data_IF_129784071184
#
_entry.id   IF_129784071184
#
_cell.length_a   1.000
_cell.length_b   1.000
_cell.length_c   1.000
_cell.angle_alpha   90.00
_cell.angle_beta   90.00
_cell.angle_gamma   90.00
#
_symmetry.space_group_name_H-M   'P 1'
#
loop_
_entity.id
_entity.type
_entity.pdbx_description
1 polymer ?
#
# COMPACT_ATOMS: atom_id res chain seq x y z
N UNK A 1 1.51 -14.68 -88.24
CA UNK A 1 0.13 -15.11 -88.05
C UNK A 1 -0.79 -14.40 -87.08
N UNK A 2 -1.15 -12.96 -86.53
CA UNK A 2 -2.04 -12.29 -87.92
C UNK A 2 -3.27 -12.29 -87.29
N UNK A 3 -3.26 -11.10 -86.19
CA UNK A 3 -4.85 -10.51 -86.38
C UNK A 3 -5.02 -9.26 -85.86
N UNK A 4 -4.10 -8.58 -86.93
CA UNK A 4 -4.49 -6.49 -86.88
C UNK A 4 -5.73 -6.52 -86.65
N UNK A 5 -6.30 -5.40 -85.63
CA UNK A 5 -7.38 -5.27 -85.40
C UNK A 5 -8.22 -4.57 -86.21
N UNK A 6 -8.86 -4.83 -86.95
CA UNK A 6 -10.12 -3.87 -88.15
C UNK A 6 -10.33 -3.26 -87.32
N UNK A 7 -10.20 -1.62 -87.78
CA UNK A 7 -10.42 -0.32 -87.17
C UNK A 7 -12.09 -0.23 -87.00
N UNK A 8 -12.37 -0.01 -85.84
CA UNK A 8 -13.46 0.79 -85.24
C UNK A 8 -13.70 1.67 -85.96
N UNK A 9 -13.16 2.53 -87.16
CA UNK A 9 -12.72 3.65 -87.54
C UNK A 9 -14.19 3.62 -88.79
N UNK A 10 -14.72 2.54 -89.04
CA UNK A 10 -15.51 2.36 -90.17
C UNK A 10 -16.86 2.12 -89.71
N UNK A 11 -17.38 1.86 -88.68
CA UNK A 11 -18.86 1.55 -88.32
C UNK A 11 -19.56 2.76 -87.66
N UNK A 12 -18.73 4.29 -87.34
CA UNK A 12 -19.40 5.76 -87.57
C UNK A 12 -19.86 6.54 -88.64
N UNK A 13 -19.08 5.61 -89.91
CA UNK A 13 -18.97 6.92 -91.11
C UNK A 13 -20.48 6.29 -91.64
N UNK A 14 -21.56 5.30 -91.37
CA UNK A 14 -22.47 4.68 -92.07
C UNK A 14 -23.58 4.95 -91.40
N UNK A 15 -23.48 5.48 -89.97
CA UNK A 15 -24.37 5.49 -88.84
C UNK A 15 -25.48 7.07 -89.16
N UNK A 16 -26.57 7.32 -89.28
CA UNK A 16 -26.92 8.50 -88.85
C UNK A 16 -26.42 9.39 -87.95
N UNK A 17 -26.26 11.18 -87.77
CA UNK A 17 -25.75 11.66 -86.47
C UNK A 17 -26.36 11.49 -85.17
N UNK A 18 -27.38 10.74 -85.57
CA UNK A 18 -28.51 10.93 -84.54
C UNK A 18 -27.83 9.42 -83.88
N UNK A 19 -27.38 8.46 -84.78
CA UNK A 19 -26.90 6.99 -84.11
C UNK A 19 -25.81 6.99 -83.50
N UNK A 20 -24.85 7.83 -84.16
CA UNK A 20 -23.42 7.97 -83.89
C UNK A 20 -23.55 8.56 -82.75
N UNK A 21 -24.26 9.89 -81.83
CA UNK A 21 -24.37 10.50 -81.01
C UNK A 21 -24.79 9.24 -79.64
N UNK A 22 -25.65 8.13 -79.93
CA UNK A 22 -26.67 7.36 -79.07
C UNK A 22 -24.94 6.37 -78.92
N UNK A 23 -24.52 5.69 -80.23
CA UNK A 23 -23.42 4.98 -79.55
C UNK A 23 -22.14 5.36 -78.54
N UNK A 24 -22.00 6.93 -78.71
CA UNK A 24 -20.96 7.53 -77.93
C UNK A 24 -21.28 7.39 -76.66
N UNK A 25 -22.49 7.60 -76.52
CA UNK A 25 -23.50 8.27 -75.21
C UNK A 25 -23.40 6.46 -74.18
N UNK A 26 -23.68 5.39 -75.19
CA UNK A 26 -23.46 3.84 -74.41
C UNK A 26 -22.59 3.78 -74.28
N UNK A 27 -21.86 4.34 -74.72
CA UNK A 27 -19.98 4.10 -74.19
C UNK A 27 -19.37 4.79 -73.22
N UNK A 28 -19.70 5.75 -73.34
CA UNK A 28 -19.67 6.80 -72.02
C UNK A 28 -20.41 6.23 -70.35
N UNK A 29 -21.55 6.12 -70.76
CA UNK A 29 -22.31 5.51 -69.64
C UNK A 29 -21.67 4.06 -69.42
N UNK A 30 -21.40 2.83 -70.11
CA UNK A 30 -20.36 2.05 -69.88
C UNK A 30 -19.51 2.45 -69.07
N UNK A 31 -18.46 3.10 -69.31
CA UNK A 31 -17.36 3.44 -69.23
C UNK A 31 -17.47 4.26 -67.69
N UNK A 32 -18.45 4.94 -67.76
CA UNK A 32 -18.58 5.65 -66.47
C UNK A 32 -19.79 4.45 -65.46
N UNK A 33 -19.91 3.58 -65.79
CA UNK A 33 -20.48 2.49 -65.11
C UNK A 33 -19.46 1.56 -64.00
N UNK A 34 -18.39 0.97 -65.50
CA UNK A 34 -17.00 0.28 -65.11
C UNK A 34 -16.24 0.99 -63.84
N UNK A 35 -15.76 2.63 -64.09
CA UNK A 35 -15.27 3.07 -62.98
C UNK A 35 -16.35 3.47 -61.74
N UNK A 36 -17.56 3.47 -61.88
CA UNK A 36 -18.21 3.45 -60.69
C UNK A 36 -18.19 2.33 -59.90
N UNK A 37 -18.07 1.36 -60.62
CA UNK A 37 -18.27 -0.45 -59.95
C UNK A 37 -16.75 -0.52 -59.42
N UNK A 38 -15.56 -0.37 -59.97
CA UNK A 38 -14.60 -0.31 -59.56
C UNK A 38 -14.38 0.82 -58.08
N UNK A 39 -14.43 1.97 -58.48
CA UNK A 39 -14.32 3.10 -57.09
C UNK A 39 -15.06 2.49 -55.94
N UNK A 40 -16.30 1.79 -56.01
CA UNK A 40 -17.30 0.93 -55.10
C UNK A 40 -16.39 -0.27 -54.60
N UNK A 41 -15.94 -1.06 -55.26
CA UNK A 41 -14.81 -1.79 -55.06
C UNK A 41 -13.99 -2.02 -54.09
N UNK A 42 -13.03 -0.52 -54.25
CA UNK A 42 -12.35 0.23 -53.94
C UNK A 42 -12.61 0.59 -52.10
N UNK A 43 -13.84 0.74 -52.13
CA UNK A 43 -14.54 1.10 -51.01
C UNK A 43 -14.79 0.15 -50.16
N UNK A 44 -15.22 -0.37 -50.41
CA UNK A 44 -15.62 -1.68 -49.74
C UNK A 44 -14.75 -2.67 -49.34
N UNK A 45 -13.83 -2.72 -50.00
CA UNK A 45 -12.03 -3.03 -49.40
C UNK A 45 -11.73 -2.32 -48.67
N UNK A 46 -11.73 -1.17 -48.43
CA UNK A 46 -11.08 -0.19 -47.52
C UNK A 46 -11.99 -0.39 -46.23
N UNK A 47 -12.98 -0.28 -46.32
CA UNK A 47 -14.25 -0.40 -45.17
C UNK A 47 -14.02 -1.30 -44.51
N UNK A 48 -13.80 -2.51 -45.22
CA UNK A 48 -13.49 -4.06 -44.41
C UNK A 48 -11.99 -3.98 -43.62
N UNK A 49 -11.20 -3.28 -44.66
CA UNK A 49 -9.48 -3.58 -43.98
C UNK A 49 -9.99 -2.68 -42.62
N UNK A 50 -10.51 -1.30 -42.63
CA UNK A 50 -10.83 -0.44 -41.32
C UNK A 50 -11.16 -1.09 -40.24
N UNK A 51 -12.48 -1.92 -40.60
CA UNK A 51 -13.12 -2.50 -39.80
C UNK A 51 -12.22 -3.94 -39.04
N UNK A 52 -11.54 -4.36 -39.63
CA UNK A 52 -10.37 -5.38 -39.08
C UNK A 52 -9.57 -4.97 -38.69
N UNK A 53 -8.99 -3.85 -38.86
CA UNK A 53 -7.85 -3.23 -38.36
C UNK A 53 -8.14 -2.37 -36.78
N UNK A 54 -9.69 -1.93 -36.62
CA UNK A 54 -10.48 -1.43 -35.73
C UNK A 54 -10.48 -2.62 -34.22
N UNK A 55 -10.87 -3.71 -34.73
CA UNK A 55 -11.01 -4.85 -34.26
C UNK A 55 -9.55 -5.39 -33.27
N UNK A 56 -8.45 -5.10 -34.39
CA UNK A 56 -7.33 -5.85 -33.88
C UNK A 56 -6.93 -5.27 -32.73
N UNK A 57 -6.98 -3.49 -33.14
CA UNK A 57 -6.19 -2.41 -32.46
C UNK A 57 -7.16 -2.71 -30.53
N UNK A 58 -8.69 -2.46 -30.50
CA UNK A 58 -9.27 -3.07 -29.47
C UNK A 58 -9.18 -4.49 -28.47
N UNK A 59 -8.50 -5.20 -29.13
CA UNK A 59 -8.36 -6.59 -28.53
C UNK A 59 -6.85 -6.10 -27.96
N UNK A 60 -5.64 -5.80 -29.13
CA UNK A 60 -4.22 -5.38 -28.66
C UNK A 60 -4.34 -4.83 -27.42
N UNK A 61 -4.76 -3.50 -27.20
CA UNK A 61 -5.00 -2.43 -25.95
C UNK A 61 -5.40 -3.42 -25.09
N UNK A 62 -6.69 -4.46 -25.43
CA UNK A 62 -7.24 -5.32 -24.38
C UNK A 62 -6.40 -6.06 -23.54
N UNK A 63 -5.54 -7.15 -24.22
CA UNK A 63 -4.37 -7.59 -24.02
C UNK A 63 -3.13 -6.86 -23.09
N UNK A 64 -2.98 -5.64 -23.91
CA UNK A 64 -2.02 -4.95 -23.41
C UNK A 64 -2.35 -3.88 -22.79
N UNK A 65 -3.33 -3.95 -21.93
CA UNK A 65 -4.01 -3.27 -20.33
C UNK A 65 -3.82 -4.18 -19.71
N UNK A 66 -4.24 -5.48 -19.86
CA UNK A 66 -4.75 -7.10 -18.86
C UNK A 66 -3.31 -7.31 -18.22
N UNK A 67 -2.30 -7.30 -19.09
CA UNK A 67 -1.04 -7.70 -18.78
C UNK A 67 -0.19 -6.67 -17.88
N UNK A 68 -0.90 -5.32 -18.34
CA UNK A 68 -0.40 -3.90 -17.11
C UNK A 68 -0.42 -4.34 -15.71
N UNK A 69 -2.36 -4.90 -16.01
CA UNK A 69 -2.37 -4.94 -14.64
C UNK A 69 -1.85 -5.79 -14.27
N UNK A 70 -1.50 -6.98 -14.67
CA UNK A 70 -1.34 -8.10 -14.07
C UNK A 70 0.34 -7.89 -13.34
N UNK A 71 0.99 -6.85 -13.82
CA UNK A 71 2.22 -6.20 -13.82
C UNK A 71 1.89 -5.58 -12.42
N UNK A 72 1.68 -4.60 -12.22
CA UNK A 72 1.06 -3.24 -11.25
C UNK A 72 0.31 -4.48 -10.25
N UNK A 73 -0.52 -4.62 -10.37
CA UNK A 73 -0.86 -6.11 -8.96
C UNK A 73 0.26 -6.45 -8.35
N UNK A 74 1.06 -7.55 -8.90
CA UNK A 74 2.41 -8.02 -8.60
C UNK A 74 3.65 -7.06 -7.89
N UNK A 75 3.43 -6.10 -8.22
CA UNK A 75 4.56 -4.84 -7.75
C UNK A 75 3.96 -4.30 -6.56
N UNK A 76 2.45 -3.85 -6.88
CA UNK A 76 1.57 -3.38 -5.62
C UNK A 76 1.91 -4.27 -4.55
N UNK A 77 1.33 -5.47 -4.69
CA UNK A 77 1.59 -6.27 -3.22
C UNK A 77 2.79 -6.77 -3.26
N UNK A 78 3.52 -6.45 -3.93
CA UNK A 78 5.02 -6.75 -3.22
C UNK A 78 5.41 -5.33 -2.40
N UNK A 79 5.00 -4.21 -2.96
CA UNK A 79 5.22 -3.31 -2.05
C UNK A 79 4.17 -2.88 -0.60
N UNK A 80 3.25 -3.43 -0.63
CA UNK A 80 1.92 -4.03 0.44
C UNK A 80 3.16 -4.81 1.64
N UNK A 81 3.94 -5.99 0.82
CA UNK A 81 4.11 -6.78 2.04
C UNK A 81 5.74 -6.13 2.70
N UNK A 82 6.41 -5.60 1.85
CA UNK A 82 7.68 -5.08 2.70
C UNK A 82 6.56 -3.87 3.55
N UNK A 83 6.12 -2.98 3.13
CA UNK A 83 4.93 -2.14 4.07
C UNK A 83 4.50 -2.98 5.11
N UNK A 84 3.92 -3.76 5.51
CA UNK A 84 3.81 -4.55 6.36
C UNK A 84 5.04 -5.32 7.55
N UNK A 85 5.93 -5.34 7.09
CA UNK A 85 6.68 -5.58 7.69
C UNK A 85 7.96 -5.23 8.24
N UNK A 86 7.78 -3.66 7.90
CA UNK A 86 7.98 -2.50 8.00
C UNK A 86 7.23 -1.83 9.35
N UNK A 87 6.65 -2.18 9.30
CA UNK A 87 5.21 -1.93 10.32
C UNK A 87 5.13 -2.77 11.44
N UNK A 88 5.37 -3.89 11.07
CA UNK A 88 5.16 -4.95 12.29
C UNK A 88 7.01 -4.77 13.27
N UNK A 89 7.90 -4.37 12.10
CA UNK A 89 8.82 -4.22 13.26
C UNK A 89 8.86 -3.02 13.80
N UNK A 90 8.41 -2.04 13.51
CA UNK A 90 8.30 -0.14 14.24
C UNK A 90 7.46 -0.30 15.45
N UNK A 91 6.74 -1.81 15.52
CA UNK A 91 5.44 -1.89 16.31
C UNK A 91 6.58 -2.79 17.46
N UNK A 92 7.24 -3.55 16.99
CA UNK A 92 7.77 -4.62 18.06
C UNK A 92 8.88 -3.84 18.48
N UNK A 93 9.16 -2.68 18.00
CA UNK A 93 10.77 -1.83 18.75
C UNK A 93 10.32 -0.81 19.57
N UNK A 94 8.87 -0.71 19.29
CA UNK A 94 8.12 0.42 20.65
C UNK A 94 7.58 -0.43 21.36
N UNK A 95 7.04 -1.35 21.30
CA UNK A 95 6.66 -2.71 22.55
C UNK A 95 8.36 -2.63 23.55
N UNK A 96 9.37 -3.65 22.68
CA UNK A 96 10.44 -3.61 23.53
C UNK A 96 11.09 -2.61 24.25
N UNK A 97 10.96 -0.92 23.50
CA UNK A 97 11.41 -0.37 24.52
C UNK A 97 10.94 0.31 25.31
N UNK A 98 9.25 0.35 25.31
CA UNK A 98 8.05 0.44 26.43
C UNK A 98 8.57 -0.44 27.89
N UNK A 99 8.51 -2.01 27.19
CA UNK A 99 8.91 -3.36 28.48
C UNK A 99 10.03 -2.69 28.94
N UNK A 100 11.27 -2.16 27.93
CA UNK A 100 12.65 -2.24 29.10
C UNK A 100 12.14 -1.13 29.91
N UNK A 101 11.77 0.46 29.45
CA UNK A 101 11.02 1.24 30.50
C UNK A 101 9.93 0.30 31.76
N UNK A 102 9.26 -0.27 31.85
CA UNK A 102 8.89 -1.29 32.12
C UNK A 102 9.55 -1.82 33.86
N UNK A 103 10.52 -2.35 33.16
CA UNK A 103 11.08 -3.61 33.88
C UNK A 103 12.73 -2.30 34.80
N UNK A 104 12.93 -1.28 34.24
CA UNK A 104 13.08 -0.24 34.97
C UNK A 104 12.64 0.58 36.16
N UNK A 105 11.23 0.80 36.14
CA UNK A 105 10.58 1.14 37.05
C UNK A 105 9.87 -0.18 37.89
N UNK A 106 9.84 -1.49 37.68
CA UNK A 106 9.82 -2.01 38.34
C UNK A 106 11.02 -2.23 39.12
N UNK A 107 12.19 -2.11 38.83
CA UNK A 107 13.59 -2.74 39.52
C UNK A 107 13.68 -1.48 40.33
N UNK A 108 13.15 0.02 40.09
CA UNK A 108 13.69 0.73 41.08
C UNK A 108 12.42 0.55 42.31
N UNK A 109 11.46 0.42 41.82
CA UNK A 109 9.85 0.16 43.32
C UNK A 109 10.55 -0.69 44.08
N UNK A 110 11.39 -1.77 43.57
CA UNK A 110 11.91 -2.63 44.46
C UNK A 110 13.02 -2.38 45.16
N UNK A 111 13.97 -2.13 44.33
CA UNK A 111 14.67 -1.32 45.32
C UNK A 111 14.63 -0.17 46.36
N UNK A 112 13.47 0.73 46.20
CA UNK A 112 12.95 1.46 46.98
C UNK A 112 12.35 1.03 48.39
N UNK A 113 11.32 -0.08 48.26
CA UNK A 113 10.43 -0.96 49.16
C UNK A 113 11.97 -1.46 49.99
N UNK A 114 13.52 -2.19 49.45
CA UNK A 114 14.18 -2.37 50.18
C UNK A 114 14.99 -1.48 51.19
N UNK A 115 15.06 -0.58 50.56
CA UNK A 115 15.57 0.97 51.29
C UNK A 115 14.75 1.68 52.42
N UNK A 116 13.67 1.21 52.02
CA UNK A 116 12.44 1.70 53.09
C UNK A 116 12.64 0.95 54.22
N UNK A 117 12.60 -0.57 53.72
CA UNK A 117 12.18 -2.08 54.78
C UNK A 117 13.59 -1.36 56.02
N UNK A 118 14.87 -1.47 55.11
CA UNK A 118 16.18 -1.11 55.68
C UNK A 118 15.94 0.56 57.24
N UNK A 119 15.40 1.39 56.37
CA UNK A 119 15.66 2.64 57.20
C UNK A 119 14.37 2.31 58.28
N UNK A 120 13.51 1.80 57.90
CA UNK A 120 12.54 1.35 59.09
C UNK A 120 12.85 0.87 60.17
N UNK A 121 13.80 -0.82 59.94
CA UNK A 121 14.51 -1.50 60.93
C UNK A 121 15.69 -0.94 61.96
N UNK A 122 16.38 0.01 61.02
CA UNK A 122 17.33 1.21 61.79
C UNK A 122 16.60 2.20 62.54
N UNK A 123 15.51 2.33 62.41
CA UNK A 123 14.46 3.70 63.14
C UNK A 123 13.93 3.33 63.99
N UNK A 124 13.74 1.90 63.94
CA UNK A 124 12.98 1.15 65.15
C UNK A 124 13.80 0.67 66.20
N UNK A 125 15.36 -0.14 65.76
CA UNK A 125 16.50 -0.25 66.75
C UNK A 125 16.83 1.38 67.69
N UNK A 126 16.59 1.99 66.91
CA UNK A 126 17.08 3.58 67.15
C UNK A 126 15.80 4.08 68.69
N UNK A 127 14.49 3.39 68.11
CA UNK A 127 13.74 3.51 69.58
C UNK A 127 13.91 2.88 69.99
N UNK A 128 14.13 1.84 69.75
CA UNK A 128 14.21 0.38 71.24
C UNK A 128 15.37 1.07 71.90
N UNK A 129 16.61 1.59 71.55
CA UNK A 129 17.91 1.80 72.41
C UNK A 129 17.16 2.93 73.56
N UNK A 130 16.51 4.22 72.85
CA UNK A 130 15.84 5.14 73.46
C UNK A 130 15.44 4.85 74.77
N UNK A 131 14.28 3.48 74.70
CA UNK A 131 13.26 3.08 75.35
C UNK A 131 14.24 2.54 76.42
N UNK A 132 15.20 1.73 76.67
CA UNK A 132 16.27 0.69 76.85
C UNK A 132 17.08 1.95 78.00
N UNK A 133 17.26 2.97 77.52
CA UNK A 133 18.09 4.06 78.45
C UNK A 133 17.12 4.79 79.24
N UNK A 134 15.58 5.04 78.81
CA UNK A 134 14.68 5.78 79.84
C UNK A 134 14.30 4.97 80.32
N UNK A 135 13.92 3.31 80.21
CA UNK A 135 13.95 2.49 81.67
C UNK A 135 15.00 2.40 82.44
N UNK A 136 16.45 2.30 81.86
CA UNK A 136 17.33 1.89 83.06
C UNK A 136 17.40 3.30 84.03
N UNK A 137 16.89 4.03 83.63
CA UNK A 137 17.02 5.79 84.31
C UNK A 137 15.69 5.51 85.36
N UNK A 138 14.53 5.29 84.82
CA UNK A 138 13.85 4.78 85.38
C UNK A 138 14.07 3.80 87.06
N UNK A 139 14.58 2.92 86.48
CA UNK A 139 14.82 1.66 87.09
C UNK A 139 16.08 2.33 88.11
N UNK A 140 16.53 2.94 87.77
CA UNK A 140 17.94 3.71 88.80
C UNK A 140 17.19 5.18 89.86
N UNK A 141 16.05 5.60 89.08
CA UNK A 141 15.50 6.49 90.10
C UNK A 141 14.76 5.72 90.94
N UNK A 142 14.43 4.45 90.83
CA UNK A 142 13.43 3.65 91.68
C UNK A 142 14.35 3.60 92.77
N UNK A 143 15.36 2.25 92.63
CA UNK A 143 15.81 2.46 93.43
C UNK A 143 16.45 3.44 94.52
N UNK A 144 17.05 4.37 93.88
CA UNK A 144 17.41 5.40 95.13
C UNK A 144 16.16 5.75 95.74
N UNK A 145 14.97 6.25 95.43
CA UNK A 145 13.30 6.35 96.02
C UNK A 145 13.48 4.94 97.17
N UNK A 146 13.54 3.87 97.01
CA UNK A 146 13.52 2.65 98.08
C UNK A 146 14.45 3.13 98.83
N UNK A 147 15.81 2.79 98.27
CA UNK A 147 16.82 3.31 99.50
C UNK A 147 16.47 3.64 100.37
N UNK A 148 15.95 5.75 99.65
CA UNK A 148 15.82 6.75 100.34
C UNK A 148 14.85 6.42 101.57
N UNK A 149 13.18 5.49 101.33
CA UNK A 149 12.34 5.42 102.14
C UNK A 149 12.80 4.11 103.11
N UNK A 150 13.58 3.64 102.49
CA UNK A 150 14.13 2.36 103.48
C UNK A 150 14.98 3.63 104.95
N UNK A 151 15.72 4.19 104.81
CA UNK A 151 16.69 4.93 105.67
C UNK A 151 15.97 5.47 106.64
N UNK A 152 14.99 6.45 105.85
CA UNK A 152 13.64 7.40 106.89
C UNK A 152 12.92 6.22 107.33
N UNK A 153 12.65 4.87 107.12
CA UNK A 153 12.01 4.05 107.86
C UNK A 153 12.24 3.54 109.28
N UNK A 154 14.13 3.88 108.68
CA UNK A 154 14.94 3.06 110.53
C UNK A 154 15.59 4.25 110.93
N UNK A 155 14.78 5.27 111.03
CA UNK A 155 14.87 6.37 111.94
C UNK A 155 13.62 6.55 112.89
#
# INVERSE_FOLDING_TARGET
MGKKGKGKGNKLVKMSEEERARYLQMRADMNEETRRRKMQLIALYMKNKLKREDAFCRLNMAKTNQEWRSILRQVKIQDLRSEIVDVELFFKEALKRKDQVIQRLIGDINSTEDMYANLQQSHMEKIDRIIGIHRSRIEFFRCIYEDDKQAVLRE
#
